data_IF_447789809302
#
_entry.id   IF_447789809302
#
_cell.length_a   1.000
_cell.length_b   1.000
_cell.length_c   1.000
_cell.angle_alpha   90.00
_cell.angle_beta   90.00
_cell.angle_gamma   90.00
#
_symmetry.space_group_name_H-M   'P 1'
#
loop_
_entity.id
_entity.type
_entity.pdbx_description
1 polymer ?
#
# COMPACT_ATOMS: atom_id res chain seq x y z
N UNK A 1 0.66 16.77 -0.56
CA UNK A 1 -0.96 15.25 -0.23
C UNK A 1 -0.87 15.23 -2.17
N UNK A 2 -1.54 13.93 -2.03
CA UNK A 2 -1.73 13.43 -3.71
C UNK A 2 -3.46 13.30 -3.57
N UNK A 3 -3.76 13.89 -4.84
CA UNK A 3 -5.57 13.52 -5.02
C UNK A 3 -5.51 12.28 -4.43
N UNK A 4 -4.62 11.11 -5.18
CA UNK A 4 -5.46 9.86 -5.67
C UNK A 4 -4.32 8.76 -5.19
N UNK A 5 -4.29 8.07 -4.87
CA UNK A 5 -3.60 6.75 -4.11
C UNK A 5 -4.07 5.61 -4.82
N UNK A 6 -3.16 4.80 -5.83
CA UNK A 6 -3.65 3.58 -6.42
C UNK A 6 -2.62 2.67 -5.52
N UNK A 7 -3.93 1.39 -4.82
CA UNK A 7 -3.22 0.55 -4.69
C UNK A 7 -2.78 -0.83 -5.84
N UNK A 8 -1.67 -1.48 -5.48
CA UNK A 8 -1.48 -2.07 -6.53
C UNK A 8 -1.25 -3.25 -6.31
N UNK A 9 -2.64 -4.35 -6.60
CA UNK A 9 -3.26 -5.27 -6.25
C UNK A 9 -2.90 -6.61 -7.43
N UNK A 10 -2.61 -5.90 -8.28
CA UNK A 10 -2.12 -7.11 -9.44
C UNK A 10 -1.14 -7.32 -9.50
N UNK A 11 -0.18 -6.41 -9.01
CA UNK A 11 1.67 -6.70 -9.04
C UNK A 11 1.49 -8.67 -8.04
N UNK A 12 2.84 -9.47 -8.09
CA UNK A 12 3.03 -10.03 -7.48
C UNK A 12 3.42 -9.89 -6.20
N UNK A 13 2.93 -11.02 -5.33
CA UNK A 13 3.56 -10.48 -3.84
C UNK A 13 5.01 -10.96 -3.23
N UNK A 14 5.25 -9.71 -3.01
CA UNK A 14 6.98 -10.02 -2.35
C UNK A 14 7.01 -10.78 -0.98
N UNK A 15 8.08 -12.03 -1.24
CA UNK A 15 7.83 -12.68 0.05
C UNK A 15 8.82 -11.42 0.64
N UNK A 16 8.55 -11.89 2.35
CA UNK A 16 9.14 -10.99 3.26
C UNK A 16 9.50 -9.37 3.26
N UNK A 17 7.75 -8.81 2.18
CA UNK A 17 8.01 -7.29 2.32
C UNK A 17 6.26 -6.86 4.06
N UNK A 18 6.04 -5.82 3.47
CA UNK A 18 5.31 -5.45 4.44
C UNK A 18 3.96 -5.46 4.00
N UNK A 19 3.72 -6.56 3.24
CA UNK A 19 1.97 -6.78 2.60
C UNK A 19 1.32 -7.22 3.91
N UNK A 20 1.76 -8.44 4.75
CA UNK A 20 1.39 -9.05 5.73
C UNK A 20 1.68 -9.33 6.73
N UNK A 21 2.95 -8.17 7.03
CA UNK A 21 3.53 -7.92 8.12
C UNK A 21 4.42 -6.17 8.62
N UNK A 22 4.24 -6.36 9.79
CA UNK A 22 5.27 -4.79 10.15
C UNK A 22 6.07 -4.67 10.86
N UNK A 23 7.33 -4.49 11.32
CA UNK A 23 8.04 -4.32 12.15
C UNK A 23 8.02 -3.18 13.77
N UNK A 24 8.11 -3.37 14.84
CA UNK A 24 7.87 -2.67 15.49
C UNK A 24 8.81 -2.59 16.84
N UNK A 25 9.73 -1.60 17.19
CA UNK A 25 10.74 -2.06 18.07
C UNK A 25 11.40 -3.78 17.65
N UNK A 26 11.92 -3.69 16.85
CA UNK A 26 12.61 -4.60 16.58
C UNK A 26 11.85 -6.03 16.48
N UNK A 27 10.61 -5.99 16.41
CA UNK A 27 9.73 -7.52 16.61
C UNK A 27 9.34 -7.14 15.41
N UNK A 28 8.82 -8.55 14.40
CA UNK A 28 8.16 -8.65 13.30
C UNK A 28 6.85 -8.91 13.77
N UNK A 29 5.47 -8.56 13.43
CA UNK A 29 4.11 -8.81 13.84
C UNK A 29 3.61 -9.22 12.24
N UNK A 30 3.24 -10.43 12.19
CA UNK A 30 2.74 -11.05 10.66
C UNK A 30 1.31 -11.93 10.88
N UNK A 31 0.86 -11.69 10.19
CA UNK A 31 -0.22 -11.80 9.39
C UNK A 31 -0.13 -13.24 8.82
N UNK A 32 -0.24 -14.61 9.19
CA UNK A 32 0.22 -15.93 8.03
C UNK A 32 -1.07 -15.59 7.06
N UNK A 33 -0.27 -15.97 5.43
CA UNK A 33 -0.89 -16.24 4.29
C UNK A 33 -0.26 -17.22 3.57
N UNK A 34 -1.57 -17.55 2.73
CA UNK A 34 -1.28 -19.23 1.65
C UNK A 34 -0.05 -19.10 1.16
N UNK A 35 0.60 -19.97 1.13
CA UNK A 35 1.91 -20.13 0.31
C UNK A 35 2.10 -20.52 -0.87
N UNK A 36 1.35 -19.17 -1.93
CA UNK A 36 1.46 -19.43 -3.39
C UNK A 36 2.26 -18.26 -4.00
N UNK A 37 2.28 -18.37 -5.61
CA UNK A 37 3.06 -17.60 -6.15
C UNK A 37 1.78 -16.91 -6.80
N UNK A 38 1.61 -16.13 -6.52
CA UNK A 38 -0.09 -15.14 -6.70
C UNK A 38 -0.14 -13.85 -6.29
N UNK A 39 -0.27 -13.03 -7.54
CA UNK A 39 -0.72 -11.55 -7.28
C UNK A 39 -1.27 -11.44 -5.97
N UNK A 40 -1.20 -10.09 -5.42
CA UNK A 40 -1.48 -9.74 -4.11
C UNK A 40 -3.26 -9.82 -4.26
N UNK A 41 -3.85 -9.49 -5.16
CA UNK A 41 -5.49 -9.50 -4.86
C UNK A 41 -6.00 -11.20 -4.60
N UNK A 42 -4.74 -12.11 -5.22
CA UNK A 42 -5.56 -13.95 -5.10
C UNK A 42 -4.68 -14.48 -3.44
N UNK A 43 -4.13 -13.79 -2.87
CA UNK A 43 -3.73 -14.14 -1.04
C UNK A 43 -4.59 -13.77 -0.46
N UNK A 44 -4.13 -14.84 0.18
CA UNK A 44 -5.45 -14.99 1.68
C UNK A 44 -4.86 -15.25 2.83
N UNK A 45 -5.29 -14.52 3.76
CA UNK A 45 -4.78 -14.69 5.37
C UNK A 45 -5.40 -16.25 5.40
N UNK A 46 -4.98 -16.86 6.55
CA UNK A 46 -5.03 -18.05 6.75
C UNK A 46 -6.00 -18.04 7.91
N UNK A 47 -5.94 -17.24 9.05
CA UNK A 47 -6.07 -17.23 10.06
C UNK A 47 -6.81 -15.55 10.41
N UNK A 48 -7.81 -14.59 10.08
CA UNK A 48 -7.46 -12.98 9.79
C UNK A 48 -7.76 -12.48 11.32
N UNK A 49 -8.78 -13.61 11.68
CA UNK A 49 -9.57 -13.34 13.33
C UNK A 49 -8.50 -13.37 14.04
N UNK A 50 -7.52 -14.44 14.13
CA UNK A 50 -6.78 -14.80 15.50
C UNK A 50 -5.30 -13.72 15.40
N UNK A 51 -5.10 -13.31 14.04
CA UNK A 51 -4.09 -13.07 13.88
C UNK A 51 -4.16 -11.36 14.52
N UNK A 52 -5.20 -10.92 14.00
CA UNK A 52 -5.80 -10.00 13.72
C UNK A 52 -5.94 -9.42 15.22
N UNK A 53 -6.50 -9.77 15.97
CA UNK A 53 -6.56 -10.18 17.94
C UNK A 53 -5.57 -10.20 18.44
N UNK A 54 -4.51 -11.13 17.92
CA UNK A 54 -2.95 -11.40 18.57
C UNK A 54 -2.19 -9.68 18.57
N UNK A 55 -2.62 -8.88 17.03
CA UNK A 55 -2.28 -7.74 16.67
C UNK A 55 -2.67 -6.70 17.58
N UNK A 56 -4.18 -6.08 18.01
CA UNK A 56 -4.48 -5.92 18.72
C UNK A 56 -4.27 -5.87 19.77
N UNK A 57 -4.20 -7.00 20.64
CA UNK A 57 -3.67 -6.77 21.52
C UNK A 57 -2.53 -6.78 22.17
N UNK A 58 -1.99 -6.70 21.22
CA UNK A 58 -0.12 -6.07 21.15
C UNK A 58 -0.40 -4.88 21.34
N UNK A 59 -1.78 -4.06 20.33
CA UNK A 59 -1.31 -2.74 20.14
C UNK A 59 -2.84 -2.12 20.28
N UNK A 60 -3.04 -1.77 21.75
CA UNK A 60 -4.88 -1.65 21.61
C UNK A 60 -4.92 -0.54 20.75
N UNK A 61 -4.53 0.55 20.55
CA UNK A 61 -4.93 1.50 19.84
C UNK A 61 -5.18 1.34 18.62
N UNK A 62 -5.05 0.14 17.77
CA UNK A 62 -5.73 -0.59 16.50
C UNK A 62 -6.85 -0.60 16.88
N UNK A 63 -7.24 -1.01 17.86
CA UNK A 63 -9.06 -1.29 18.08
C UNK A 63 -9.73 -0.10 17.52
N UNK A 64 -9.43 1.38 17.06
CA UNK A 64 -9.56 2.39 16.74
C UNK A 64 -10.00 2.35 15.48
N UNK A 65 -9.38 1.56 14.76
CA UNK A 65 -9.95 1.44 13.15
C UNK A 65 -10.42 0.28 13.12
N UNK A 66 -12.14 0.58 12.22
CA UNK A 66 -12.67 0.26 11.71
C UNK A 66 -12.33 -0.96 10.67
N UNK A 67 -12.12 -2.00 11.39
CA UNK A 67 -10.89 -2.98 10.30
C UNK A 67 -12.35 -4.21 9.64
N UNK A 68 -12.28 -4.31 8.68
CA UNK A 68 -13.88 -5.43 7.68
C UNK A 68 -12.38 -7.04 7.37
N UNK A 69 -12.26 -7.38 9.15
CA UNK A 69 -11.53 -8.70 8.76
C UNK A 69 -12.25 -9.54 7.72
N UNK A 70 -11.50 -10.19 6.82
CA UNK A 70 -11.80 -10.83 5.71
C UNK A 70 -10.62 -11.57 5.57
N UNK A 71 -10.63 -12.72 4.37
CA UNK A 71 -9.67 -13.19 4.42
C UNK A 71 -8.93 -13.06 3.03
N UNK A 72 -9.46 -12.48 2.38
CA UNK A 72 -8.57 -11.75 0.91
C UNK A 72 -7.45 -10.29 1.74
N UNK A 73 -6.21 -10.57 1.49
CA UNK A 73 -4.89 -9.65 1.84
C UNK A 73 -5.68 -8.16 1.06
N UNK A 74 -5.46 -8.09 -0.20
CA UNK A 74 -5.50 -6.69 -0.63
C UNK A 74 -7.27 -6.12 -0.01
N UNK A 75 -8.64 -6.71 -0.04
CA UNK A 75 -9.24 -6.09 1.04
C UNK A 75 -9.27 -6.01 2.58
N UNK A 76 -8.38 -6.85 2.91
CA UNK A 76 -8.18 -6.44 4.48
C UNK A 76 -7.57 -5.33 4.80
N UNK A 77 -6.13 -5.27 4.37
CA UNK A 77 -5.21 -3.74 4.32
C UNK A 77 -5.71 -2.78 3.68
N UNK A 78 -6.70 -2.96 2.76
CA UNK A 78 -7.46 -1.85 2.20
C UNK A 78 -8.57 -1.25 3.37
N UNK A 79 -8.99 -2.03 3.57
CA UNK A 79 -10.04 -1.78 4.84
C UNK A 79 -9.47 -0.97 6.46
N UNK A 80 -8.04 -1.55 6.29
CA UNK A 80 -6.95 -0.82 7.96
C UNK A 80 -6.71 0.40 6.99
N UNK A 81 -6.16 0.57 5.54
CA UNK A 81 -5.79 1.82 5.05
C UNK A 81 -6.82 3.02 5.05
N UNK A 82 -7.87 2.65 4.71
CA UNK A 82 -9.40 3.74 4.88
C UNK A 82 -9.66 4.06 5.94
N UNK A 83 -9.49 3.00 6.91
CA UNK A 83 -10.14 3.47 8.34
C UNK A 83 -9.19 4.21 8.94
N UNK A 84 -7.51 4.42 8.78
CA UNK A 84 -6.33 4.59 8.76
C UNK A 84 -6.38 6.51 8.66
N UNK A 85 -7.06 6.58 7.01
CA UNK A 85 -6.78 7.84 6.51
C UNK A 85 -8.09 8.42 7.12
N UNK A 86 -9.71 7.98 7.29
CA UNK A 86 -10.94 8.53 7.72
C UNK A 86 -10.61 8.75 9.40
N UNK A 87 -9.44 8.23 10.04
CA UNK A 87 -9.23 8.76 11.63
C UNK A 87 -7.90 9.98 11.37
N UNK A 88 -7.00 9.88 10.16
CA UNK A 88 -6.31 11.00 10.42
C UNK A 88 -6.57 12.73 9.14
N UNK A 89 -8.49 11.81 9.32
CA UNK A 89 -8.37 13.07 8.25
C UNK A 89 -8.02 13.19 6.78
N UNK A 90 -7.32 12.31 6.30
CA UNK A 90 -6.82 12.42 5.16
C UNK A 90 -8.20 11.77 4.08
N UNK A 91 -7.87 12.82 2.89
CA UNK A 91 -9.20 12.74 1.98
C UNK A 91 -8.86 12.49 0.86
N UNK A 92 -7.31 12.06 0.38
CA UNK A 92 -7.11 11.33 -0.76
C UNK A 92 -7.79 9.90 -1.04
N UNK A 93 -8.38 10.62 -2.49
CA UNK A 93 -9.28 9.24 -3.03
C UNK A 93 -8.22 7.85 -3.03
N UNK A 94 -8.82 6.79 -2.52
CA UNK A 94 -8.22 5.30 -2.75
C UNK A 94 -9.00 4.35 -4.03
N UNK A 95 -8.03 3.83 -4.74
CA UNK A 95 -8.60 3.32 -6.14
C UNK A 95 -7.65 1.92 -5.97
N UNK A 96 -8.17 1.05 -6.91
CA UNK A 96 -7.09 -0.07 -7.51
C UNK A 96 -6.41 0.03 -8.50
N UNK A 97 -6.00 -0.72 -8.78
CA UNK A 97 -4.85 -0.90 -10.12
C UNK A 97 -6.03 -2.11 -11.17
N UNK A 98 -5.91 -2.30 -11.83
CA UNK A 98 -6.10 -2.69 -13.08
C UNK A 98 -5.42 -3.85 -13.95
N UNK A 99 -6.02 -5.15 -14.00
CA UNK A 99 -5.49 -6.02 -15.20
C UNK A 99 -4.32 -5.19 -16.24
N UNK A 100 -2.78 -5.47 -16.42
CA UNK A 100 -2.28 -4.95 -17.59
C UNK A 100 -1.63 -6.06 -17.93
N UNK A 101 -0.95 -6.30 -19.17
CA UNK A 101 0.41 -6.57 -19.49
C UNK A 101 1.47 -5.88 -19.62
N UNK A 102 1.39 -4.48 -19.05
CA UNK A 102 2.48 -3.98 -18.89
C UNK A 102 3.29 -4.09 -17.22
N UNK A 103 4.67 -4.07 -17.37
CA UNK A 103 5.78 -3.88 -16.32
C UNK A 103 6.40 -3.07 -15.97
N UNK A 104 6.77 -2.74 -14.46
CA UNK A 104 7.66 -1.99 -14.02
C UNK A 104 6.99 -0.06 -14.77
N UNK A 105 7.95 0.77 -14.92
CA UNK A 105 7.43 2.16 -15.22
C UNK A 105 6.64 1.62 -16.03
N UNK A 106 6.68 1.52 -17.08
CA UNK A 106 5.36 1.19 -18.17
C UNK A 106 4.35 1.36 -17.82
N UNK A 107 3.77 0.00 -16.83
CA UNK A 107 3.04 -0.20 -16.18
C UNK A 107 2.50 1.16 -15.14
N UNK A 108 3.46 2.07 -14.81
CA UNK A 108 2.86 3.17 -13.41
C UNK A 108 2.48 4.23 -14.47
N UNK A 109 3.23 4.70 -15.93
CA UNK A 109 2.26 5.39 -16.74
C UNK A 109 0.87 4.61 -17.32
N UNK A 110 1.03 4.13 -17.27
CA UNK A 110 -0.71 3.07 -17.68
C UNK A 110 -1.57 3.46 -16.45
N UNK A 111 -0.96 3.35 -15.24
CA UNK A 111 -2.15 3.69 -14.23
C UNK A 111 -2.49 5.25 -14.41
N UNK A 112 -1.46 5.92 -14.31
CA UNK A 112 -1.64 7.73 -14.77
C UNK A 112 -2.23 7.67 -15.56
N UNK A 113 -2.02 7.57 -16.55
CA UNK A 113 -3.28 7.92 -17.75
C UNK A 113 -4.30 7.41 -18.00
N UNK A 114 -4.79 6.72 -17.16
CA UNK A 114 -6.09 5.76 -16.45
C UNK A 114 -7.01 6.99 -15.73
N UNK A 115 -5.91 7.30 -14.87
CA UNK A 115 -6.56 8.28 -13.45
C UNK A 115 -6.48 9.99 -14.21
N UNK A 116 -6.11 10.12 -15.56
CA UNK A 116 -5.64 11.37 -16.00
C UNK A 116 -4.97 12.41 -15.31
N UNK A 117 -3.85 11.41 -14.58
CA UNK A 117 -2.93 12.20 -13.51
C UNK A 117 -1.70 13.17 -14.75
N UNK A 118 -1.65 14.30 -14.02
CA UNK A 118 -0.59 15.41 -14.82
C UNK A 118 0.58 15.26 -14.00
N UNK A 119 0.61 14.65 -12.24
CA UNK A 119 1.70 14.16 -11.79
C UNK A 119 1.55 13.04 -11.42
N UNK A 120 3.04 12.26 -11.21
CA UNK A 120 3.52 11.07 -10.15
C UNK A 120 4.21 11.38 -8.63
N UNK A 121 3.48 11.10 -7.98
CA UNK A 121 4.19 11.48 -6.52
C UNK A 121 4.84 9.75 -6.46
N UNK A 122 6.02 9.84 -6.39
CA UNK A 122 7.53 8.75 -6.05
C UNK A 122 8.07 8.52 -5.23
N UNK A 123 8.25 7.94 -4.04
CA UNK A 123 9.45 8.10 -2.86
C UNK A 123 10.68 8.39 -3.80
N UNK A 124 11.37 8.20 -2.59
CA UNK A 124 13.01 8.51 -3.12
C UNK A 124 13.25 7.78 -4.29
N UNK A 125 13.55 6.28 -3.79
CA UNK A 125 14.11 5.18 -4.00
C UNK A 125 13.93 4.69 -5.20
N UNK A 126 12.76 5.70 -5.92
CA UNK A 126 12.16 5.63 -7.55
C UNK A 126 12.96 5.93 -8.36
N UNK A 127 13.85 6.84 -7.80
CA UNK A 127 14.98 7.42 -9.06
C UNK A 127 15.78 6.67 -9.75
N UNK A 128 15.83 5.22 -8.53
CA UNK A 128 17.25 4.25 -8.55
C UNK A 128 16.49 3.23 -9.83
N UNK A 129 15.08 2.78 -10.20
CA UNK A 129 14.86 1.90 -11.05
C UNK A 129 13.83 2.37 -12.14
N UNK A 130 12.92 3.85 -11.85
CA UNK A 130 12.38 4.37 -13.13
C UNK A 130 13.16 4.64 -14.46
N UNK A 131 11.99 4.18 -15.14
CA UNK A 131 12.66 4.87 -16.81
C UNK A 131 11.65 6.90 -16.58
N UNK A 132 12.33 7.40 -16.50
CA UNK A 132 11.64 8.95 -16.49
C UNK A 132 11.12 9.44 -17.72
N UNK A 133 11.79 8.69 -18.70
CA UNK A 133 11.87 9.35 -19.93
C UNK A 133 10.07 8.87 -20.69
N UNK A 134 10.06 7.52 -19.97
CA UNK A 134 8.46 7.26 -20.49
C UNK A 134 7.55 7.78 -19.52
N UNK A 135 7.66 8.75 -18.56
CA UNK A 135 6.69 9.45 -18.12
C UNK A 135 6.77 11.11 -18.93
N UNK A 136 8.13 11.54 -19.32
CA UNK A 136 8.16 12.31 -19.74
C UNK A 136 7.42 12.36 -21.52
N UNK A 137 7.40 11.66 -21.88
CA UNK A 137 6.92 10.83 -23.84
C UNK A 137 5.19 11.19 -23.17
N UNK A 138 4.87 10.70 -22.05
CA UNK A 138 3.55 10.75 -21.25
C UNK A 138 3.41 12.16 -20.88
N UNK A 139 3.67 12.61 -20.73
CA UNK A 139 3.38 14.60 -20.19
C UNK A 139 3.20 14.48 -19.08
N UNK A 140 3.63 13.60 -18.18
CA UNK A 140 3.34 13.42 -16.40
C UNK A 140 4.59 13.40 -15.98
N UNK A 141 4.40 14.48 -14.95
CA UNK A 141 5.58 14.87 -14.55
C UNK A 141 5.89 14.56 -12.80
N UNK A 142 6.92 14.11 -12.79
CA UNK A 142 7.43 12.77 -11.37
C UNK A 142 7.83 13.85 -10.65
N UNK A 143 7.55 13.76 -9.46
CA UNK A 143 7.39 14.20 -7.93
C UNK A 143 8.20 13.60 -7.11
N UNK A 144 9.35 13.50 -6.73
CA UNK A 144 10.21 12.77 -5.74
C UNK A 144 9.16 13.15 -4.44
N UNK A 145 9.13 12.46 -3.44
CA UNK A 145 9.42 12.50 -1.88
C UNK A 145 10.06 13.27 -0.89
N UNK A 146 10.23 14.16 -0.66
CA UNK A 146 11.52 14.42 0.63
C UNK A 146 11.42 13.81 2.03
N UNK A 147 12.37 13.38 1.70
CA UNK A 147 12.51 12.36 3.18
C UNK A 147 12.75 13.67 4.65
N UNK A 148 13.13 14.67 4.02
CA UNK A 148 13.14 15.58 5.31
C UNK A 148 11.42 15.95 5.92
N UNK A 149 10.50 15.52 5.30
CA UNK A 149 9.29 15.92 5.26
C UNK A 149 8.09 14.96 5.94
N UNK A 150 8.68 13.67 5.30
CA UNK A 150 8.10 12.54 6.14
C UNK A 150 8.00 12.25 7.56
N UNK A 151 7.33 12.08 7.83
CA UNK A 151 7.24 11.75 9.33
C UNK A 151 7.42 10.06 9.30
N UNK A 152 8.65 10.15 10.24
CA UNK A 152 8.79 8.83 10.53
C UNK A 152 8.34 8.03 11.61
N UNK A 153 7.14 8.42 12.01
CA UNK A 153 6.15 7.87 13.22
C UNK A 153 5.41 6.81 12.34
N UNK A 154 5.22 5.77 12.38
CA UNK A 154 3.84 5.06 12.48
C UNK A 154 2.91 4.90 12.43
N UNK A 155 1.92 4.51 12.26
CA UNK A 155 0.28 4.27 12.43
C UNK A 155 0.23 4.11 13.90
N UNK A 156 0.80 2.76 14.53
CA UNK A 156 0.61 2.94 15.67
C UNK A 156 0.96 3.69 16.87
N UNK A 157 1.80 4.80 16.14
CA UNK A 157 2.81 5.30 17.28
C UNK A 157 1.55 7.09 16.91
N UNK A 158 0.78 6.55 15.60
CA UNK A 158 0.03 8.32 15.56
C UNK A 158 -1.16 8.20 16.36
N UNK A 159 -1.85 7.24 16.21
CA UNK A 159 -3.42 6.51 16.84
C UNK A 159 -3.18 6.87 18.26
#
# INVERSE_FOLDING_TARGET
QADTIVILTECQFEKNGYQNRFNHENKWYTMRINQSLRPIKDKLYLEPIEDWRKITTAFPKLDRLNVSIQPRLDAMNSSIIRSAAQILGIRTEIQYDFPTKLTSTARLVEICKHHNATHYLSGISGRNYMDLKLFEDAQIDVVFQDENTLSKKSLIQIL
#
